data_IF_098306062380
#
_entry.id   IF_098306062380
#
_cell.length_a   1.000
_cell.length_b   1.000
_cell.length_c   1.000
_cell.angle_alpha   90.00
_cell.angle_beta   90.00
_cell.angle_gamma   90.00
#
_symmetry.space_group_name_H-M   'P 1'
#
loop_
_entity.id
_entity.type
_entity.pdbx_description
1 polymer ?
#
# COMPACT_ATOMS: atom_id res chain seq x y z
N UNK A 1 0.12 -24.71 19.54
CA UNK A 1 -1.05 -24.01 19.83
C UNK A 1 -0.70 -22.71 18.75
N UNK A 2 -1.54 -22.85 17.70
CA UNK A 2 -1.93 -21.73 16.84
C UNK A 2 -3.28 -21.19 17.45
N UNK A 3 -2.57 -19.84 17.76
CA UNK A 3 -3.54 -18.86 18.30
C UNK A 3 -4.02 -18.45 17.20
N UNK A 4 -5.91 -19.50 16.67
CA UNK A 4 -6.65 -18.27 15.66
C UNK A 4 -6.69 -17.52 16.78
N UNK A 5 -6.13 -16.32 15.52
CA UNK A 5 -6.17 -14.87 15.92
C UNK A 5 -7.90 -14.46 15.08
N UNK A 6 -8.63 -15.85 14.83
CA UNK A 6 -9.80 -15.84 14.41
C UNK A 6 -11.04 -15.44 15.04
N UNK A 7 -10.99 -13.73 15.23
CA UNK A 7 -11.77 -12.97 16.03
C UNK A 7 -11.20 -11.36 16.04
N UNK A 8 -10.06 -11.67 15.88
CA UNK A 8 -9.16 -10.11 17.04
C UNK A 8 -8.44 -9.47 15.44
N UNK A 9 -9.15 -8.08 15.86
CA UNK A 9 -8.99 -6.92 14.99
C UNK A 9 -7.70 -6.88 14.30
N UNK A 10 -6.76 -7.86 13.42
CA UNK A 10 -6.06 -7.46 12.86
C UNK A 10 -5.04 -5.90 12.95
N UNK A 11 -6.19 -4.69 12.67
CA UNK A 11 -5.46 -3.65 12.84
C UNK A 11 -5.26 -2.97 14.18
N UNK A 12 -5.15 -4.08 15.43
CA UNK A 12 -4.80 -3.89 16.63
C UNK A 12 -3.32 -4.08 16.82
N UNK A 13 -2.43 -4.76 15.63
CA UNK A 13 -1.55 -5.48 15.45
C UNK A 13 -0.02 -4.16 14.81
N UNK A 14 0.75 -4.12 15.04
CA UNK A 14 1.51 -2.94 14.75
C UNK A 14 1.78 -3.33 13.15
N UNK A 15 1.70 -1.98 12.51
CA UNK A 15 1.54 -1.40 11.06
C UNK A 15 3.00 -1.90 10.54
N UNK A 16 3.51 -2.57 9.76
CA UNK A 16 4.71 -3.26 9.43
C UNK A 16 5.56 -2.15 8.57
N UNK A 17 4.77 -1.42 7.60
CA UNK A 17 5.06 -0.95 6.71
C UNK A 17 5.21 0.75 7.06
N UNK A 18 4.43 1.32 8.25
CA UNK A 18 4.22 2.44 8.88
C UNK A 18 6.31 3.45 8.51
N UNK A 19 5.77 4.82 8.36
CA UNK A 19 7.29 5.42 8.28
C UNK A 19 8.03 5.05 9.15
N UNK A 20 7.13 5.80 10.59
CA UNK A 20 8.22 5.37 12.03
C UNK A 20 8.57 4.23 12.34
N UNK A 21 8.35 3.21 11.77
CA UNK A 21 8.81 1.78 11.86
C UNK A 21 9.75 1.49 11.10
N UNK A 22 10.06 2.70 10.03
CA UNK A 22 11.06 2.44 9.32
C UNK A 22 10.61 1.50 7.65
N UNK A 23 9.37 1.73 7.46
CA UNK A 23 8.70 1.70 6.56
C UNK A 23 9.04 2.62 5.13
N UNK A 24 9.45 2.14 3.57
CA UNK A 24 9.48 2.87 2.83
C UNK A 24 8.93 2.77 1.43
N UNK A 25 8.18 3.37 0.88
CA UNK A 25 8.04 3.14 -0.70
C UNK A 25 9.01 3.18 -1.63
N UNK A 26 9.76 2.49 -2.03
CA UNK A 26 10.92 2.49 -2.76
C UNK A 26 10.72 2.58 -4.13
N UNK A 27 9.58 2.18 -5.07
CA UNK A 27 9.48 2.32 -6.02
C UNK A 27 7.94 2.70 -6.83
N UNK A 28 7.63 3.06 -7.54
CA UNK A 28 6.33 3.38 -8.05
C UNK A 28 6.14 3.59 -9.38
N UNK A 29 5.15 3.28 -9.96
CA UNK A 29 5.23 3.38 -11.83
C UNK A 29 5.34 5.09 -12.40
N UNK A 30 4.16 5.61 -11.42
CA UNK A 30 3.73 6.92 -11.42
C UNK A 30 3.41 7.58 -10.41
N UNK A 31 3.98 8.80 -10.14
CA UNK A 31 3.58 9.50 -9.16
C UNK A 31 2.90 11.11 -9.50
N UNK A 32 2.48 11.19 -10.69
CA UNK A 32 1.73 12.28 -11.12
C UNK A 32 1.28 13.39 -10.34
N UNK A 33 0.37 12.96 -9.95
CA UNK A 33 -0.45 13.90 -8.82
C UNK A 33 -0.32 13.76 -7.49
N UNK A 34 0.63 13.17 -6.74
CA UNK A 34 0.60 13.19 -5.22
C UNK A 34 2.17 11.89 -5.32
N UNK A 35 2.88 12.00 -4.21
CA UNK A 35 3.86 11.35 -4.18
C UNK A 35 3.41 9.95 -3.25
N UNK A 36 4.28 8.64 -3.31
CA UNK A 36 3.93 7.80 -3.41
C UNK A 36 4.08 7.18 -1.75
N UNK A 37 5.19 8.34 -1.25
CA UNK A 37 5.49 8.35 0.50
C UNK A 37 4.25 8.39 0.87
N UNK A 38 3.35 9.14 0.70
CA UNK A 38 2.04 9.58 1.25
C UNK A 38 1.21 8.02 1.57
N UNK A 39 1.70 6.54 1.16
CA UNK A 39 0.93 5.44 1.34
C UNK A 39 1.33 5.11 2.57
N UNK A 40 2.73 5.20 2.87
CA UNK A 40 2.73 5.10 4.57
C UNK A 40 2.80 6.03 6.02
N UNK A 41 2.35 7.07 5.52
CA UNK A 41 2.37 7.89 6.34
C UNK A 41 1.67 7.62 7.83
N UNK A 42 1.86 7.69 8.92
CA UNK A 42 1.27 7.75 10.61
C UNK A 42 -0.40 8.27 10.60
N UNK A 43 -1.28 7.16 11.06
CA UNK A 43 -2.38 8.25 11.65
C UNK A 43 -3.46 7.91 10.22
N UNK A 44 -4.77 8.31 10.09
CA UNK A 44 -5.37 8.96 9.31
C UNK A 44 -5.19 10.16 8.13
N UNK A 45 -5.61 9.58 7.07
CA UNK A 45 -5.32 10.48 5.99
C UNK A 45 -6.15 11.93 6.60
N UNK A 46 -5.25 13.28 6.21
CA UNK A 46 -5.53 14.47 6.07
C UNK A 46 -6.51 15.12 4.82
N UNK A 47 -7.25 15.64 5.11
CA UNK A 47 -7.87 16.63 4.03
C UNK A 47 -7.09 18.14 4.44
N UNK A 48 -6.66 18.26 3.44
CA UNK A 48 -5.74 19.99 3.18
C UNK A 48 -6.70 20.82 2.29
N UNK A 49 -7.91 21.63 2.68
CA UNK A 49 -8.51 22.17 1.34
C UNK A 49 -7.71 23.21 1.01
N UNK A 50 -7.81 23.65 -0.56
CA UNK A 50 -7.42 25.25 -0.93
C UNK A 50 -5.37 25.11 -1.02
N UNK A 51 -5.01 23.70 -0.31
CA UNK A 51 -3.59 23.58 -0.13
C UNK A 51 -2.73 23.33 -1.87
N UNK A 52 -2.05 24.14 -2.24
CA UNK A 52 -1.07 24.09 -3.50
C UNK A 52 0.13 23.77 -3.25
N UNK A 53 0.63 22.28 -3.31
CA UNK A 53 2.37 22.42 -3.43
C UNK A 53 2.57 22.44 -5.20
N UNK A 54 4.28 22.39 -5.62
CA UNK A 54 4.39 21.84 -7.04
C UNK A 54 3.99 21.17 -7.65
N UNK A 55 3.12 20.06 -7.47
CA UNK A 55 2.23 19.28 -8.23
C UNK A 55 0.54 19.76 -8.23
N UNK A 56 0.19 21.24 -7.58
CA UNK A 56 -0.89 21.08 -7.46
C UNK A 56 -1.46 21.05 -6.28
N UNK A 57 -2.94 20.56 -6.02
CA UNK A 57 -3.89 20.91 -4.81
C UNK A 57 -2.88 19.51 -4.39
N UNK A 58 -2.69 19.90 -2.77
CA UNK A 58 -2.05 18.88 -1.87
C UNK A 58 -2.76 17.78 -1.27
N UNK A 59 -2.43 16.10 -1.33
CA UNK A 59 -3.28 15.52 -1.17
C UNK A 59 -2.29 14.80 -0.32
N UNK A 60 -3.11 14.14 0.89
CA UNK A 60 -2.48 12.68 2.21
C UNK A 60 -2.59 11.43 1.09
N UNK A 61 -2.20 11.29 0.03
CA UNK A 61 -2.31 10.11 -0.64
C UNK A 61 -1.11 9.67 -2.37
N UNK A 62 -1.57 8.94 -2.55
CA UNK A 62 -0.63 8.19 -3.54
C UNK A 62 -1.76 8.57 -4.52
N UNK A 63 -1.49 9.76 -5.46
CA UNK A 63 -1.99 9.82 -7.01
C UNK A 63 -1.60 9.69 -8.15
N UNK A 64 -1.80 8.49 -9.26
CA UNK A 64 -1.65 8.37 -10.25
C UNK A 64 -1.86 9.19 -11.15
N UNK A 65 -1.19 9.82 -12.55
CA UNK A 65 -2.08 10.13 -13.50
C UNK A 65 -2.82 8.93 -14.24
N UNK A 66 -3.87 9.80 -15.08
CA UNK A 66 -5.26 9.02 -15.80
C UNK A 66 -4.59 8.26 -16.62
N UNK A 67 -5.21 7.36 -16.78
CA UNK A 67 -4.60 5.61 -18.15
C UNK A 67 -5.56 6.48 -19.49
N UNK A 68 -6.84 7.12 -19.41
CA UNK A 68 -7.31 8.37 -20.68
C UNK A 68 -7.29 7.20 -21.64
N UNK A 69 -8.04 5.76 -21.15
CA UNK A 69 -8.68 4.01 -22.41
C UNK A 69 -6.62 3.71 -22.49
N UNK A 70 -6.20 4.20 -22.11
CA UNK A 70 -4.75 3.42 -22.13
C UNK A 70 -4.78 1.80 -20.91
N UNK A 71 -4.69 0.44 -21.40
CA UNK A 71 -4.59 -0.41 -20.52
C UNK A 71 -3.42 -0.38 -19.75
N UNK A 72 -3.08 -0.70 -18.34
CA UNK A 72 -2.59 -1.10 -17.25
C UNK A 72 -2.64 -0.66 -16.01
N UNK A 73 -2.04 -1.18 -15.14
CA UNK A 73 -2.33 -1.22 -13.26
C UNK A 73 -1.21 -0.11 -12.99
N UNK A 74 -1.66 0.74 -11.96
CA UNK A 74 -0.57 1.50 -11.30
C UNK A 74 -0.11 1.02 -9.97
N UNK A 75 1.03 0.57 -9.92
CA UNK A 75 1.84 -0.09 -8.95
C UNK A 75 2.94 0.96 -8.06
N UNK A 76 3.07 -0.22 -7.00
CA UNK A 76 4.07 0.56 -5.99
C UNK A 76 4.52 -0.62 -5.18
N UNK A 77 6.07 -0.43 -5.08
CA UNK A 77 6.89 -1.43 -4.02
C UNK A 77 6.91 -0.83 -2.29
N UNK A 78 6.56 -1.33 -1.25
CA UNK A 78 6.55 -1.05 0.05
C UNK A 78 7.98 -1.91 0.83
N UNK A 79 9.05 -1.66 0.97
CA UNK A 79 9.77 -2.13 1.75
C UNK A 79 9.33 -2.24 3.88
N UNK A 80 8.77 -3.08 4.32
CA UNK A 80 8.58 -2.90 5.22
C UNK A 80 10.00 -2.60 6.33
N UNK A 81 9.33 -1.81 7.34
CA UNK A 81 10.20 -1.38 8.49
C UNK A 81 10.53 -2.62 9.51
N UNK A 82 10.53 -3.77 9.41
CA UNK A 82 11.11 -4.89 9.81
C UNK A 82 10.36 -6.07 9.03
N UNK A 83 10.82 -6.94 8.89
CA UNK A 83 10.35 -8.50 8.57
C UNK A 83 9.37 -9.02 9.30
N UNK A 84 7.83 -9.73 8.79
CA UNK A 84 7.02 -9.79 9.85
C UNK A 84 6.09 -10.83 8.72
N UNK A 85 5.27 -11.49 9.93
CA UNK A 85 4.31 -12.03 8.92
C UNK A 85 2.88 -11.00 9.33
N UNK A 86 1.99 -10.78 7.58
CA UNK A 86 1.35 -10.45 7.67
C UNK A 86 -0.01 -10.84 7.95
N UNK A 87 -0.94 -10.36 9.12
CA UNK A 87 -2.06 -10.73 9.30
C UNK A 87 -3.90 -10.11 8.87
N UNK A 88 -3.11 -8.66 8.17
CA UNK A 88 -4.48 -7.95 7.16
C UNK A 88 -3.80 -6.96 6.53
N UNK A 89 -4.33 -6.51 5.49
CA UNK A 89 -3.99 -5.42 5.11
C UNK A 89 -5.29 -4.51 4.88
N UNK A 90 -5.08 -2.82 4.71
CA UNK A 90 -5.97 -1.78 5.36
C UNK A 90 -5.53 -1.04 4.01
N UNK A 91 -6.49 -1.19 2.95
CA UNK A 91 -6.59 0.04 1.59
C UNK A 91 -7.37 0.91 2.28
N UNK A 92 -6.65 2.58 2.29
CA UNK A 92 -7.19 3.24 2.60
C UNK A 92 -7.35 4.22 1.32
N UNK A 93 -8.78 4.41 1.68
CA UNK A 93 -9.20 5.74 0.02
C UNK A 93 -9.76 6.79 0.66
N UNK A 94 -9.60 7.58 1.75
CA UNK A 94 -10.05 8.50 2.62
C UNK A 94 -9.71 9.85 1.71
N UNK A 95 -10.56 10.81 1.52
CA UNK A 95 -10.94 12.17 0.50
C UNK A 95 -10.89 10.96 -0.79
N UNK A 96 -10.94 10.07 -1.56
CA UNK A 96 -10.65 10.06 -2.19
C UNK A 96 -12.10 9.48 -3.21
N UNK A 97 -12.76 9.83 -3.17
CA UNK A 97 -14.45 9.84 -3.88
C UNK A 97 -14.78 9.56 -5.21
N UNK A 98 -14.16 9.98 -6.00
CA UNK A 98 -14.41 9.72 -7.35
C UNK A 98 -12.66 9.03 -8.15
N UNK A 99 -11.75 8.87 -7.41
CA UNK A 99 -10.45 9.11 -8.39
C UNK A 99 -10.26 8.05 -7.72
N UNK A 100 -10.70 6.75 -6.63
CA UNK A 100 -10.35 5.78 -5.85
C UNK A 100 -9.81 4.44 -7.08
N UNK A 101 -9.04 3.84 -7.07
CA UNK A 101 -8.56 2.65 -7.76
C UNK A 101 -10.06 1.53 -7.35
N UNK A 102 -10.48 1.20 -8.71
CA UNK A 102 -11.96 0.31 -7.97
C UNK A 102 -11.43 -1.18 -7.45
N UNK A 103 -10.42 -1.90 -7.81
CA UNK A 103 -9.90 -2.83 -7.32
C UNK A 103 -8.53 -2.50 -6.91
N UNK A 104 -8.08 -3.32 -6.13
CA UNK A 104 -6.51 -3.62 -5.77
C UNK A 104 -6.14 -5.27 -5.60
N UNK A 105 -4.58 -5.35 -5.63
CA UNK A 105 -4.14 -6.25 -5.35
C UNK A 105 -2.92 -6.57 -4.61
N UNK A 106 -2.57 -7.06 -3.80
CA UNK A 106 -1.21 -7.42 -3.03
C UNK A 106 -0.80 -8.60 -2.83
N UNK A 107 0.98 -8.22 -3.56
CA UNK A 107 2.06 -9.75 -3.16
C UNK A 107 2.81 -8.76 -2.60
N UNK A 108 3.81 -10.18 -2.17
CA UNK A 108 4.72 -9.91 -1.11
C UNK A 108 5.86 -10.72 -1.61
N UNK A 109 7.10 -10.17 -0.74
CA UNK A 109 8.70 -10.56 -1.43
C UNK A 109 9.39 -11.07 0.16
N UNK A 110 9.87 -11.94 0.41
CA UNK A 110 11.12 -11.79 1.49
C UNK A 110 12.96 -11.61 0.33
N UNK A 111 13.01 -10.96 0.65
CA UNK A 111 14.31 -10.28 0.07
C UNK A 111 15.47 -10.35 1.06
N UNK A 112 16.89 -10.51 1.33
CA UNK A 112 17.85 -10.70 1.44
C UNK A 112 18.60 -9.47 1.64
N UNK A 113 19.02 -8.35 1.97
CA UNK A 113 19.68 -7.41 1.64
C UNK A 113 19.07 -5.93 0.98
N UNK A 114 19.86 -5.20 0.03
CA UNK A 114 18.94 -3.86 0.03
C UNK A 114 19.10 -3.99 -1.79
N UNK A 115 18.49 -5.07 -2.61
CA UNK A 115 18.54 -4.61 -4.09
C UNK A 115 18.18 -3.47 -4.69
N UNK A 116 18.36 -2.99 -5.56
CA UNK A 116 18.03 -1.62 -6.61
C UNK A 116 16.45 -2.04 -6.53
N UNK A 117 15.94 -0.81 -6.25
CA UNK A 117 14.05 -0.64 -5.89
C UNK A 117 13.89 -1.38 -7.40
N UNK A 118 14.04 -0.64 -8.92
CA UNK A 118 13.96 -1.01 -10.29
C UNK A 118 13.91 -2.56 -10.54
N UNK A 119 14.91 -3.32 -9.98
CA UNK A 119 14.91 -4.83 -10.10
C UNK A 119 14.14 -5.54 -8.84
N UNK A 120 13.59 -5.00 -7.84
CA UNK A 120 12.63 -5.51 -6.64
C UNK A 120 11.20 -5.38 -7.54
N UNK A 121 11.22 -4.28 -8.15
CA UNK A 121 9.80 -3.94 -8.67
C UNK A 121 9.28 -4.97 -10.19
N UNK A 122 10.74 -4.89 -10.63
CA UNK A 122 10.75 -5.93 -12.38
C UNK A 122 10.77 -7.82 -11.66
N UNK A 123 11.00 -7.86 -10.34
CA UNK A 123 10.78 -9.40 -10.52
C UNK A 123 9.20 -10.14 -10.60
N UNK A 124 9.23 -11.15 -10.87
CA UNK A 124 8.34 -12.16 -11.36
C UNK A 124 7.66 -13.06 -10.20
N UNK A 125 8.26 -13.31 -9.35
CA UNK A 125 8.36 -14.52 -8.23
C UNK A 125 7.03 -13.56 -7.06
N UNK A 126 6.89 -12.71 -6.84
CA UNK A 126 5.81 -12.07 -6.20
C UNK A 126 4.23 -13.41 -5.71
N UNK A 127 4.56 -13.49 -4.68
CA UNK A 127 3.52 -14.47 -3.92
C UNK A 127 2.76 -13.45 -4.02
N UNK A 128 1.08 -14.13 -4.30
CA UNK A 128 0.25 -13.03 -3.54
C UNK A 128 -0.77 -13.26 -2.25
N UNK A 129 -0.91 -11.94 -1.97
CA UNK A 129 -1.90 -12.28 -0.02
C UNK A 129 -2.79 -11.52 -0.39
N UNK A 130 -3.56 -10.77 -1.31
CA UNK A 130 -4.63 -10.58 -1.46
C UNK A 130 -4.69 -10.63 -3.15
N UNK A 131 -5.49 -11.39 -3.65
CA UNK A 131 -6.09 -11.55 -5.09
C UNK A 131 -6.86 -10.02 -5.14
N UNK A 132 -6.92 -10.01 -6.39
CA UNK A 132 -7.83 -9.00 -7.21
C UNK A 132 -8.82 -8.44 -6.49
N UNK A 133 -9.21 -7.55 -5.38
CA UNK A 133 -10.85 -7.23 -5.16
C UNK A 133 -11.13 -5.58 -4.98
N UNK A 134 -11.99 -5.69 -5.23
CA UNK A 134 -12.96 -4.44 -5.01
C UNK A 134 -12.78 -3.43 -3.85
N UNK A 135 -12.65 -2.37 -4.08
CA UNK A 135 -12.57 -1.19 -3.17
C UNK A 135 -13.58 -0.26 -3.16
N UNK A 136 -14.01 0.47 -1.90
CA UNK A 136 -14.99 1.54 -1.98
C UNK A 136 -13.76 2.85 -1.87
N UNK A 137 -14.92 3.38 -2.64
CA UNK A 137 -14.15 5.21 -2.06
C UNK A 137 -14.52 5.83 -1.25
N UNK A 138 -13.56 6.86 -0.38
CA UNK A 138 -13.63 7.50 0.31
C UNK A 138 -13.47 6.80 2.10
N UNK A 139 -12.91 5.56 2.06
CA UNK A 139 -13.38 4.70 3.04
C UNK A 139 -11.85 3.85 3.43
N UNK A 140 -11.92 3.49 4.58
CA UNK A 140 -11.31 2.28 4.98
C UNK A 140 -11.76 1.07 4.74
N UNK A 141 -11.09 0.62 3.87
CA UNK A 141 -11.01 -1.21 3.46
C UNK A 141 -10.23 -2.19 4.31
N UNK A 142 -10.40 -2.96 4.81
CA UNK A 142 -9.64 -4.10 5.42
C UNK A 142 -9.49 -5.09 4.86
N UNK A 143 -9.09 -6.23 4.50
CA UNK A 143 -8.52 -7.43 4.44
C UNK A 143 -7.50 -8.34 4.66
N UNK A 144 -8.61 -9.24 5.66
CA UNK A 144 -7.87 -10.28 6.46
C UNK A 144 -6.51 -11.27 5.51
N UNK A 145 -5.69 -10.98 5.88
CA UNK A 145 -4.78 -12.52 4.93
C UNK A 145 -4.26 -13.30 6.06
N UNK A 146 -4.55 -14.13 5.29
CA UNK A 146 -4.27 -15.51 6.08
C UNK A 146 -2.77 -16.71 5.36
N UNK A 147 -1.60 -16.29 5.97
CA UNK A 147 -0.59 -16.58 5.58
C UNK A 147 0.53 -16.47 7.14
N UNK A 148 0.96 -17.48 7.08
CA UNK A 148 2.44 -17.86 7.90
C UNK A 148 3.76 -17.29 8.18
N UNK A 149 3.96 -16.87 6.62
CA UNK A 149 5.52 -16.38 6.12
C UNK A 149 5.37 -15.25 6.83
N UNK A 150 7.12 -15.04 6.51
CA UNK A 150 7.41 -13.41 7.04
C UNK A 150 8.22 -13.52 5.23
N UNK A 151 7.45 -11.69 5.01
CA UNK A 151 7.89 -10.99 4.09
C UNK A 151 8.60 -9.52 4.44
N UNK A 152 9.32 -9.14 4.01
CA UNK A 152 10.28 -7.65 3.66
C UNK A 152 9.41 -7.08 2.55
N UNK A 153 8.79 -7.48 2.00
CA UNK A 153 8.29 -6.36 0.71
C UNK A 153 6.88 -7.08 0.74
N UNK A 154 6.31 -5.82 0.19
CA UNK A 154 5.18 -5.46 -0.69
C UNK A 154 4.87 -4.86 -1.45
#
# INVERSE_FOLDING_TARGET
MTAHLGGEDFTLLPDLAVRPLGGSVIWANDEFFAEKENLINPGPAEYQPSTFGHKGQVYDGWETRRHRGRPGDDSAVVRLGVPGVIRGIVVDTAWFKGNYPPEVSVSALAIAGYPPAGEIAARTDWVPLLDLVKVGGDARNPFPVDDENRWTHV
#
